data_IF_745134836755
#
_entry.id   IF_745134836755
#
_cell.length_a   1.000
_cell.length_b   1.000
_cell.length_c   1.000
_cell.angle_alpha   90.00
_cell.angle_beta   90.00
_cell.angle_gamma   90.00
#
_symmetry.space_group_name_H-M   'P 1'
#
loop_
_entity.id
_entity.type
_entity.pdbx_description
1 polymer ?
#
# COMPACT_ATOMS: atom_id res chain seq x y z
N UNK A 1 -21.59 -2.44 6.52
CA UNK A 1 -20.37 -2.76 7.21
C UNK A 1 -19.33 -1.99 7.04
N UNK A 2 -18.28 -1.53 7.38
CA UNK A 2 -17.37 -0.76 6.93
C UNK A 2 -15.65 -1.35 7.04
N UNK A 3 -15.32 -0.55 6.47
CA UNK A 3 -13.76 -1.26 5.85
C UNK A 3 -12.90 -0.31 5.66
N UNK A 4 -12.20 -0.16 7.13
CA UNK A 4 -11.28 1.24 6.48
C UNK A 4 -9.72 1.49 6.25
N UNK A 5 -9.33 1.45 5.13
CA UNK A 5 -7.70 0.58 4.74
C UNK A 5 -7.85 -0.67 5.26
N UNK A 6 -9.01 -1.98 4.70
CA UNK A 6 -8.59 -3.21 5.46
C UNK A 6 -8.52 -4.03 4.21
N UNK A 7 -9.57 -3.75 3.17
CA UNK A 7 -9.36 -4.44 1.44
C UNK A 7 -8.00 -4.26 0.99
N UNK A 8 -7.04 -3.49 1.44
CA UNK A 8 -5.74 -3.15 0.81
C UNK A 8 -5.14 -4.58 1.32
N UNK A 9 -5.13 -5.09 1.83
CA UNK A 9 -4.23 -6.33 2.77
C UNK A 9 -4.88 -7.61 2.64
N UNK A 10 -6.15 -7.72 1.83
CA UNK A 10 -6.30 -8.98 1.95
C UNK A 10 -5.82 -9.54 0.12
N UNK A 11 -5.69 -11.13 0.28
CA UNK A 11 -4.61 -11.76 -0.27
C UNK A 11 -5.60 -11.82 -1.81
N UNK A 12 -6.68 -11.96 -1.59
CA UNK A 12 -7.94 -11.56 -2.74
C UNK A 12 -8.73 -10.81 -2.23
N UNK A 13 -8.67 -9.42 -2.48
CA UNK A 13 -9.42 -8.22 -2.53
C UNK A 13 -11.35 -9.01 -2.98
N UNK A 14 -11.18 -9.50 -3.83
CA UNK A 14 -12.92 -9.62 -4.48
C UNK A 14 -13.07 -10.58 -3.54
N UNK A 15 -12.44 -11.91 -3.60
CA UNK A 15 -13.30 -12.91 -2.38
C UNK A 15 -13.30 -11.88 -1.01
N UNK A 16 -12.57 -11.41 -0.12
CA UNK A 16 -12.96 -10.55 1.18
C UNK A 16 -14.40 -9.92 0.84
N UNK A 17 -14.38 -9.07 -0.48
CA UNK A 17 -15.76 -8.52 -0.53
C UNK A 17 -16.82 -9.34 -1.08
N UNK A 18 -16.50 -10.20 -1.19
CA UNK A 18 -17.57 -10.97 -1.53
C UNK A 18 -18.22 -11.60 -0.23
N UNK A 19 -17.04 -11.85 0.54
CA UNK A 19 -17.62 -12.50 1.86
C UNK A 19 -18.37 -11.48 3.02
N UNK A 20 -17.69 -9.87 2.74
CA UNK A 20 -18.18 -9.36 3.61
C UNK A 20 -19.58 -8.77 3.30
N UNK A 21 -19.59 -8.68 1.40
CA UNK A 21 -21.29 -8.78 1.55
C UNK A 21 -22.19 -9.71 1.58
N UNK A 22 -21.95 -10.99 1.54
CA UNK A 22 -22.29 -12.26 2.41
C UNK A 22 -23.09 -12.07 3.75
N UNK A 23 -22.31 -11.36 4.33
CA UNK A 23 -22.31 -11.25 5.66
C UNK A 23 -23.31 -9.82 6.06
N UNK A 24 -23.81 -9.15 5.28
CA UNK A 24 -24.98 -8.38 5.18
C UNK A 24 -26.39 -8.70 5.28
N UNK A 25 -27.04 -8.07 5.78
CA UNK A 25 -28.40 -7.88 5.98
C UNK A 25 -28.75 -7.40 4.71
N UNK A 26 -29.94 -7.92 4.11
CA UNK A 26 -30.81 -7.37 2.76
C UNK A 26 -30.69 -6.18 2.41
N UNK A 27 -30.24 -5.63 1.87
CA UNK A 27 -29.99 -4.20 1.34
C UNK A 27 -29.53 -2.73 2.28
N UNK A 28 -28.51 -3.59 3.57
CA UNK A 28 -27.67 -2.73 3.95
C UNK A 28 -26.36 -2.72 3.67
N UNK A 29 -25.78 -1.46 3.55
CA UNK A 29 -24.80 -0.94 2.76
C UNK A 29 -23.05 -1.36 2.71
N UNK A 30 -22.58 -1.44 2.58
CA UNK A 30 -21.12 -1.63 2.73
C UNK A 30 -20.57 -0.45 1.92
N UNK A 31 -19.32 -0.12 3.35
CA UNK A 31 -18.52 1.44 2.95
C UNK A 31 -17.27 0.98 3.12
N UNK A 32 -16.63 1.48 2.43
CA UNK A 32 -15.03 0.68 2.17
C UNK A 32 -14.18 2.09 1.27
N UNK A 33 -13.13 2.55 2.24
CA UNK A 33 -12.19 3.07 2.09
C UNK A 33 -10.91 2.35 1.64
N UNK A 34 -10.06 3.43 0.88
CA UNK A 34 -8.52 2.47 0.60
C UNK A 34 -7.47 3.25 0.11
N UNK A 35 -6.47 3.12 -0.40
CA UNK A 35 -5.58 3.83 -0.77
C UNK A 35 -5.75 3.94 -1.97
N UNK A 36 -5.01 5.32 -2.71
CA UNK A 36 -5.48 5.81 -4.35
C UNK A 36 -4.50 4.94 -4.65
N UNK A 37 -4.13 5.24 -6.15
CA UNK A 37 -3.00 4.14 -6.91
C UNK A 37 -1.88 4.73 -6.68
N UNK A 38 -1.38 3.83 -7.04
CA UNK A 38 0.65 3.80 -6.94
C UNK A 38 1.19 5.11 -6.96
N UNK A 39 0.57 5.70 -7.69
CA UNK A 39 0.76 7.41 -8.35
C UNK A 39 0.51 8.38 -6.83
N UNK A 40 -0.54 7.99 -6.46
CA UNK A 40 -1.39 9.24 -5.88
C UNK A 40 -0.32 8.76 -4.39
N UNK A 41 0.22 7.63 -4.20
CA UNK A 41 0.71 7.35 -2.82
C UNK A 41 2.38 7.01 -2.99
N UNK A 42 3.21 8.11 -3.84
CA UNK A 42 4.51 7.85 -4.48
C UNK A 42 5.10 7.44 -3.10
N UNK A 43 5.08 7.96 -1.94
CA UNK A 43 6.01 7.75 -0.54
C UNK A 43 5.88 6.52 -0.49
N UNK A 44 4.90 5.70 -0.68
CA UNK A 44 5.27 4.19 -0.41
C UNK A 44 6.32 3.57 -1.51
N UNK A 45 6.39 3.85 -2.44
CA UNK A 45 7.11 3.33 -3.40
C UNK A 45 9.32 4.27 -3.35
N UNK A 46 9.43 5.23 -2.48
CA UNK A 46 10.70 5.43 -2.15
C UNK A 46 11.77 4.35 -2.04
N UNK A 47 11.18 4.03 -0.58
CA UNK A 47 11.98 2.25 -0.33
C UNK A 47 12.40 1.57 -0.62
N UNK A 48 11.45 0.86 -1.67
CA UNK A 48 11.07 -0.11 -2.67
C UNK A 48 11.94 -0.06 -3.81
N UNK A 49 11.80 1.32 -4.72
CA UNK A 49 12.66 1.83 -5.53
C UNK A 49 14.41 1.86 -5.34
N UNK A 50 14.49 2.50 -4.06
CA UNK A 50 15.87 2.73 -3.50
C UNK A 50 16.32 1.36 -3.20
N UNK A 51 16.26 0.19 -2.93
CA UNK A 51 16.21 -1.11 -2.70
C UNK A 51 16.49 -1.90 -4.09
N UNK A 52 15.60 -1.53 -4.96
CA UNK A 52 15.95 -2.31 -6.19
C UNK A 52 17.45 -1.41 -6.55
N UNK A 53 17.60 -0.16 -6.49
CA UNK A 53 18.71 0.51 -7.14
C UNK A 53 20.21 0.20 -6.68
N UNK A 54 20.09 0.33 -4.81
CA UNK A 54 21.63 -0.24 -4.56
C UNK A 54 21.57 -1.23 -3.66
N UNK A 55 20.73 -2.52 -3.87
CA UNK A 55 20.89 -3.92 -3.45
C UNK A 55 21.00 -4.62 -4.62
N UNK A 56 22.05 -6.07 -4.09
CA UNK A 56 22.23 -7.08 -5.10
C UNK A 56 20.98 -7.32 -5.52
N UNK A 57 20.22 -8.08 -6.90
CA UNK A 57 18.84 -8.22 -7.08
C UNK A 57 18.56 -9.84 -6.11
N UNK A 58 19.19 -10.54 -5.49
CA UNK A 58 18.75 -11.72 -4.88
C UNK A 58 18.54 -11.07 -3.51
N UNK A 59 18.86 -10.28 -3.10
CA UNK A 59 18.47 -9.23 -1.77
C UNK A 59 16.97 -8.56 -1.57
N UNK A 60 16.42 -8.47 -3.00
CA UNK A 60 14.70 -8.25 -3.26
C UNK A 60 14.26 -8.87 -2.96
N UNK A 61 13.26 -9.16 -2.66
CA UNK A 61 12.01 -10.33 -2.71
C UNK A 61 11.42 -10.28 -4.18
N UNK A 62 11.52 -11.26 -4.76
CA UNK A 62 11.52 -11.56 -6.62
C UNK A 62 10.04 -11.08 -6.97
N UNK A 63 8.61 -11.25 -5.77
CA UNK A 63 7.14 -10.70 -5.92
C UNK A 63 7.18 -9.47 -5.22
N UNK A 64 6.46 -8.70 -5.56
CA UNK A 64 5.99 -7.52 -4.34
C UNK A 64 4.42 -7.84 -4.57
N UNK A 65 4.24 -8.04 -2.93
CA UNK A 65 2.90 -8.08 -2.94
C UNK A 65 1.78 -7.30 -3.88
N UNK A 66 0.71 -8.33 -4.76
CA UNK A 66 0.23 -7.37 -5.60
C UNK A 66 -0.84 -6.29 -4.55
N UNK A 67 -0.55 -5.10 -4.73
CA UNK A 67 -1.72 -4.20 -4.07
C UNK A 67 -2.97 -3.67 -4.82
N UNK A 68 -4.42 -3.41 -4.51
CA UNK A 68 -5.82 -3.53 -4.38
C UNK A 68 -5.42 -2.02 -5.10
N UNK A 69 -5.59 -1.86 -6.62
CA UNK A 69 -5.77 -0.68 -7.35
C UNK A 69 -7.09 -0.10 -6.49
N UNK A 70 -6.21 1.18 -5.20
CA UNK A 70 -7.69 1.85 -5.00
C UNK A 70 -8.10 3.27 -6.00
N UNK A 71 -7.66 4.04 -7.30
CA UNK A 71 -7.93 4.52 -8.05
C UNK A 71 -9.83 4.46 -8.32
N UNK A 72 -10.39 5.20 -8.26
CA UNK A 72 -11.59 5.33 -8.53
C UNK A 72 -12.81 4.07 -9.29
N UNK A 73 -11.28 3.92 -10.86
CA UNK A 73 -12.11 2.81 -11.59
C UNK A 73 -11.83 1.80 -11.11
N UNK A 74 -10.61 1.27 -10.48
CA UNK A 74 -10.33 -0.03 -9.81
C UNK A 74 -10.98 -0.43 -8.70
N UNK A 75 -11.22 0.63 -7.47
CA UNK A 75 -11.78 -0.03 -6.94
C UNK A 75 -13.45 -0.53 -7.34
N UNK A 76 -14.12 0.66 -8.60
CA UNK A 76 -15.49 -0.30 -8.73
C UNK A 76 -15.69 -1.18 -9.91
N UNK A 77 -14.70 -1.59 -10.34
CA UNK A 77 -14.22 -2.88 -11.09
C UNK A 77 -13.94 -4.16 -9.68
N UNK A 78 -13.52 -3.88 -8.90
CA UNK A 78 -13.59 -4.53 -7.57
C UNK A 78 -14.63 -4.85 -6.85
N UNK A 79 -15.07 -3.37 -6.81
CA UNK A 79 -16.75 -3.75 -6.19
C UNK A 79 -17.77 -4.38 -6.63
N UNK A 80 -17.60 -4.50 -8.59
CA UNK A 80 -18.67 -5.13 -8.80
C UNK A 80 -18.47 -6.56 -9.50
N UNK A 81 -16.73 -7.00 -9.77
CA UNK A 81 -16.27 -7.87 -9.59
C UNK A 81 -17.19 -9.25 -8.36
N UNK A 82 -16.75 -8.16 -6.89
CA UNK A 82 -17.51 -8.84 -6.04
C UNK A 82 -18.61 -8.98 -5.72
N UNK A 83 -19.68 -8.64 -6.87
CA UNK A 83 -21.00 -8.51 -7.11
C UNK A 83 -21.90 -7.68 -6.18
N UNK A 84 -21.12 -6.75 -5.84
CA UNK A 84 -21.88 -5.22 -5.53
C UNK A 84 -22.54 -4.94 -6.16
N UNK A 85 -23.66 -3.78 -6.13
CA UNK A 85 -24.49 -3.41 -6.59
C UNK A 85 -24.89 -2.13 -6.09
N UNK A 86 -25.35 -0.72 -6.72
CA UNK A 86 -25.43 0.52 -6.75
C UNK A 86 -24.43 1.19 -6.09
N UNK A 87 -23.11 1.18 -6.59
CA UNK A 87 -21.78 1.60 -6.73
C UNK A 87 -21.45 2.96 -7.02
N UNK A 88 -20.77 3.73 -5.56
CA UNK A 88 -20.70 4.90 -5.78
C UNK A 88 -19.51 5.14 -5.01
N UNK A 89 -18.51 5.37 -5.54
CA UNK A 89 -17.41 5.94 -5.49
C UNK A 89 -16.94 7.23 -5.64
N UNK A 90 -16.44 7.56 -4.43
CA UNK A 90 -15.68 8.99 -3.97
C UNK A 90 -14.47 9.38 -3.74
N UNK A 91 -14.05 10.46 -4.61
CA UNK A 91 -12.60 10.46 -4.20
C UNK A 91 -11.55 11.28 -5.45
N UNK A 92 -10.54 11.05 -5.67
CA UNK A 92 -9.94 10.58 -4.49
C UNK A 92 -9.49 11.80 -3.83
N UNK A 93 -9.32 11.90 -2.27
CA UNK A 93 -9.78 12.35 -1.10
C UNK A 93 -8.10 12.93 -0.84
N UNK A 94 -7.56 13.93 -1.10
CA UNK A 94 -6.33 13.92 -1.21
C UNK A 94 -5.66 14.28 0.30
N UNK A 95 -4.92 14.13 0.89
CA UNK A 95 -4.49 14.32 2.44
C UNK A 95 -2.24 14.33 1.59
N UNK A 96 -1.98 15.61 2.60
CA UNK A 96 -0.69 15.80 2.44
C UNK A 96 0.33 15.60 3.58
N UNK A 97 0.97 14.59 4.05
CA UNK A 97 1.56 14.25 4.62
C UNK A 97 3.11 15.06 5.01
N UNK A 98 3.42 15.79 5.27
CA UNK A 98 5.13 16.50 5.09
C UNK A 98 5.62 15.57 6.12
N UNK A 99 6.57 14.98 5.85
CA UNK A 99 7.89 14.77 6.79
C UNK A 99 8.71 15.98 6.78
N UNK A 100 9.23 16.51 8.01
CA UNK A 100 10.06 17.64 8.85
C UNK A 100 11.24 17.45 7.76
N UNK A 101 11.93 16.26 7.36
CA UNK A 101 13.14 15.98 6.46
C UNK A 101 13.50 14.38 5.92
N UNK A 102 14.22 13.96 5.19
CA UNK A 102 14.51 13.12 4.79
C UNK A 102 14.46 11.67 6.00
N UNK A 103 15.40 12.17 7.09
CA UNK A 103 15.52 11.54 8.27
C UNK A 103 14.37 11.03 8.53
N UNK A 104 13.08 11.67 8.85
CA UNK A 104 12.11 11.99 9.41
C UNK A 104 10.96 10.91 8.58
N UNK A 105 11.50 11.18 6.94
CA UNK A 105 10.52 10.29 6.40
C UNK A 105 11.08 8.91 6.61
N UNK A 106 12.68 8.02 6.60
CA UNK A 106 13.23 7.24 7.03
C UNK A 106 12.79 6.45 8.11
N UNK A 107 12.77 7.37 9.29
CA UNK A 107 12.31 6.48 10.46
C UNK A 107 11.14 6.48 10.69
N UNK A 108 9.77 6.45 9.83
CA UNK A 108 8.87 7.15 9.63
C UNK A 108 8.10 5.43 8.79
N UNK A 109 8.67 5.41 7.53
CA UNK A 109 8.49 4.26 7.07
C UNK A 109 9.28 3.00 6.88
N UNK A 110 10.78 3.40 7.33
CA UNK A 110 11.22 1.61 8.01
C UNK A 110 11.09 1.21 8.86
N UNK A 111 10.67 1.76 10.31
CA UNK A 111 9.78 1.56 11.11
C UNK A 111 7.98 0.86 11.02
N UNK A 112 7.73 1.74 10.23
CA UNK A 112 6.48 1.68 10.31
C UNK A 112 5.91 0.74 9.18
N UNK A 113 6.48 0.39 8.26
CA UNK A 113 6.24 -0.85 6.81
C UNK A 113 6.29 -2.19 7.50
N UNK A 114 5.17 -2.80 7.21
CA UNK A 114 5.78 -4.19 7.60
C UNK A 114 6.91 -5.11 6.86
N UNK A 115 6.80 -3.99 5.36
CA UNK A 115 7.67 -4.88 4.42
C UNK A 115 8.57 -4.51 4.10
N UNK A 116 8.77 -3.45 4.67
CA UNK A 116 10.21 -2.66 5.22
C UNK A 116 11.20 -3.17 6.02
N UNK A 117 10.23 -3.30 7.25
CA UNK A 117 11.13 -4.24 8.25
C UNK A 117 11.20 -5.29 7.60
N UNK A 118 10.55 -6.07 7.03
CA UNK A 118 11.02 -7.82 6.80
C UNK A 118 12.42 -7.68 6.00
N UNK A 119 12.52 -6.79 5.18
CA UNK A 119 13.37 -6.57 4.19
C UNK A 119 14.64 -6.14 5.11
N UNK A 120 14.55 -5.07 5.62
CA UNK A 120 15.64 -4.61 6.39
C UNK A 120 16.29 -6.02 7.76
N UNK A 121 15.50 -7.08 8.29
CA UNK A 121 15.56 -8.15 8.95
C UNK A 121 16.50 -8.83 8.35
N UNK A 122 16.09 -9.02 6.81
CA UNK A 122 17.34 -10.10 6.27
C UNK A 122 18.67 -9.33 5.38
N UNK A 123 19.27 -8.26 5.60
CA UNK A 123 19.77 -7.25 5.08
C UNK A 123 21.16 -7.41 6.25
N UNK A 124 22.46 -7.09 5.83
CA UNK A 124 23.58 -6.74 6.82
C UNK A 124 23.70 -5.46 6.95
N UNK A 125 24.52 -5.19 7.97
CA UNK A 125 24.12 -3.89 8.82
C UNK A 125 24.92 -2.96 7.66
N UNK A 126 25.77 -3.10 6.64
CA UNK A 126 26.67 -2.57 5.33
C UNK A 126 25.36 -2.12 4.91
N UNK A 127 24.67 -3.01 4.05
CA UNK A 127 23.42 -3.31 2.66
C UNK A 127 22.24 -1.91 3.62
N UNK A 128 21.64 -2.20 5.09
CA UNK A 128 20.89 -1.54 5.11
C UNK A 128 21.17 -0.09 5.23
N UNK A 129 22.53 0.20 5.85
CA UNK A 129 23.34 1.01 5.56
C UNK A 129 22.97 2.00 4.31
N UNK A 130 23.84 1.25 3.48
CA UNK A 130 23.62 1.54 1.90
C UNK A 130 22.16 1.72 1.62
N UNK A 131 20.80 1.11 1.85
CA UNK A 131 19.96 1.91 1.27
C UNK A 131 19.18 2.96 2.01
N UNK A 132 19.70 2.75 3.57
CA UNK A 132 18.81 4.16 4.13
C UNK A 132 20.11 5.25 3.43
N UNK A 133 21.23 5.40 3.02
CA UNK A 133 21.84 6.45 2.21
C UNK A 133 20.91 7.28 0.60
N UNK A 134 20.85 5.15 0.51
CA UNK A 134 20.06 5.98 -1.28
C UNK A 134 18.75 6.47 -0.99
N UNK A 135 17.69 6.18 0.03
CA UNK A 135 16.76 6.60 0.04
C UNK A 135 16.51 8.02 1.21
N UNK A 136 18.09 8.81 1.47
CA UNK A 136 17.89 9.77 2.24
C UNK A 136 18.12 10.91 0.90
N UNK A 137 19.31 10.67 -0.33
CA UNK A 137 19.46 11.47 -0.95
C UNK A 137 19.11 11.54 -2.14
N UNK A 138 17.71 10.41 -2.21
CA UNK A 138 16.38 10.72 -3.31
C UNK A 138 15.63 11.37 -2.88
N UNK A 139 15.34 11.98 -1.40
CA UNK A 139 14.82 12.84 -1.10
C UNK A 139 15.19 14.53 -0.24
N UNK A 140 16.35 14.43 -0.74
CA UNK A 140 17.12 16.12 -1.07
C UNK A 140 17.47 16.42 -2.11
#
# INVERSE_FOLDING_TARGET
AVSSFGVIFFADPAAGVREMLRCLKPGAPLLISAWGSREETAAFQVIPTAAEASLPADSVPAARPKRADGSPAGLHALLEAAGAIDIAVHGPVTRTLRAKDAQAYWDRFALGAPATRALLATLSPAAAAALRTCVIATLE
#
